data_IF_128897122727
#
_entry.id   IF_128897122727
#
_cell.length_a   1.000
_cell.length_b   1.000
_cell.length_c   1.000
_cell.angle_alpha   90.00
_cell.angle_beta   90.00
_cell.angle_gamma   90.00
#
_symmetry.space_group_name_H-M   'P 1'
#
loop_
_entity.id
_entity.type
_entity.pdbx_description
1 polymer ?
#
# COMPACT_ATOMS: atom_id res chain seq x y z
N UNK A 1 8.87 16.51 -2.79
CA UNK A 1 9.21 17.65 -1.91
C UNK A 1 7.65 18.57 -1.71
N UNK A 2 6.59 18.39 -2.96
CA UNK A 2 5.35 19.37 -2.93
C UNK A 2 5.05 18.71 -1.57
N UNK A 3 4.47 17.38 -1.34
CA UNK A 3 3.56 16.85 -0.05
C UNK A 3 4.38 17.43 1.08
N UNK A 4 5.09 16.78 1.45
CA UNK A 4 6.18 17.16 2.51
C UNK A 4 6.46 18.71 3.02
N UNK A 5 6.57 19.64 1.69
CA UNK A 5 6.20 21.11 2.45
C UNK A 5 4.96 21.36 2.96
N UNK A 6 3.55 21.10 2.58
CA UNK A 6 2.43 21.14 2.99
C UNK A 6 2.40 20.39 3.90
N UNK A 7 3.10 19.41 4.42
CA UNK A 7 2.91 18.45 5.21
C UNK A 7 3.54 19.65 6.51
N UNK A 8 5.00 20.29 6.40
CA UNK A 8 5.47 20.82 7.06
C UNK A 8 4.90 22.21 7.66
N UNK A 9 4.00 22.98 7.03
CA UNK A 9 3.32 24.14 7.00
C UNK A 9 2.50 24.02 7.91
N UNK A 10 2.07 22.63 7.86
CA UNK A 10 0.50 22.79 9.10
C UNK A 10 1.12 21.86 10.36
N UNK A 11 2.16 21.23 10.57
CA UNK A 11 2.14 20.06 11.16
C UNK A 11 3.45 20.24 11.38
N UNK A 12 3.84 21.08 12.19
CA UNK A 12 5.89 21.87 11.74
C UNK A 12 6.40 20.35 12.99
N UNK A 13 5.83 20.25 13.50
CA UNK A 13 6.12 19.07 14.91
C UNK A 13 6.43 18.11 14.24
N UNK A 14 5.80 17.50 13.44
CA UNK A 14 5.01 15.99 12.86
C UNK A 14 6.83 15.39 11.78
N UNK A 15 6.97 14.44 12.15
CA UNK A 15 8.07 13.22 11.58
C UNK A 15 7.49 12.76 10.27
N UNK A 16 8.30 12.73 9.07
CA UNK A 16 7.99 12.37 8.21
C UNK A 16 8.84 11.36 7.75
N UNK A 17 8.45 9.67 7.60
CA UNK A 17 8.97 9.07 6.87
C UNK A 17 8.67 8.62 5.32
N UNK A 18 9.38 8.97 4.71
CA UNK A 18 9.35 8.88 3.35
C UNK A 18 10.60 8.21 2.61
N UNK A 19 9.76 7.35 1.49
CA UNK A 19 11.02 6.61 0.83
C UNK A 19 12.36 7.37 0.10
N UNK A 20 11.89 8.50 -0.27
CA UNK A 20 13.23 9.26 -1.03
C UNK A 20 13.98 9.94 0.10
N UNK A 21 13.52 9.72 1.65
CA UNK A 21 14.51 10.45 2.43
C UNK A 21 15.63 8.99 3.39
N UNK A 22 15.17 7.96 2.85
CA UNK A 22 16.23 6.96 3.46
C UNK A 22 16.22 7.36 5.08
N UNK A 23 15.28 7.18 5.62
CA UNK A 23 15.11 7.30 6.71
C UNK A 23 16.15 5.98 7.71
N UNK A 24 16.11 6.62 9.01
CA UNK A 24 16.82 5.47 10.04
C UNK A 24 15.48 5.06 10.30
N UNK A 25 14.80 3.71 10.17
CA UNK A 25 13.67 2.93 10.76
C UNK A 25 13.83 2.69 12.19
N UNK A 26 14.94 2.62 12.62
CA UNK A 26 14.87 1.96 13.83
C UNK A 26 14.96 3.35 15.02
N UNK A 27 14.85 5.29 14.92
CA UNK A 27 14.40 5.58 14.96
C UNK A 27 13.49 6.16 15.30
N UNK A 28 12.67 5.97 14.49
CA UNK A 28 10.93 6.02 14.27
C UNK A 28 9.95 5.45 15.12
N UNK A 29 10.89 3.95 15.58
CA UNK A 29 10.29 3.16 16.41
C UNK A 29 9.32 3.24 17.52
N UNK A 30 10.06 4.32 18.14
CA UNK A 30 10.19 4.88 19.55
C UNK A 30 9.93 6.09 20.14
N UNK A 31 9.04 6.54 19.04
CA UNK A 31 8.65 7.96 18.78
C UNK A 31 7.69 8.18 19.42
N UNK A 32 7.14 8.74 20.74
CA UNK A 32 5.64 9.07 20.69
C UNK A 32 5.10 10.75 19.77
N UNK A 33 6.02 11.18 18.86
CA UNK A 33 5.52 11.84 18.29
C UNK A 33 4.93 11.07 16.97
N UNK A 34 3.98 12.25 16.09
CA UNK A 34 3.11 11.91 15.10
C UNK A 34 3.85 11.69 14.00
N UNK A 35 3.61 10.85 13.10
CA UNK A 35 4.66 10.52 11.65
C UNK A 35 3.89 10.60 10.64
N UNK A 36 4.15 11.20 9.19
CA UNK A 36 3.62 10.74 7.91
C UNK A 36 4.58 9.83 7.31
N UNK A 37 3.78 8.49 6.95
CA UNK A 37 4.21 7.50 6.00
C UNK A 37 4.08 7.98 4.53
N UNK A 38 4.98 8.11 3.85
CA UNK A 38 4.45 8.88 2.51
C UNK A 38 5.42 7.96 1.61
N UNK A 39 4.86 7.24 0.46
CA UNK A 39 5.19 7.16 -0.93
C UNK A 39 4.93 8.09 -1.99
N UNK A 40 5.50 8.55 -2.35
CA UNK A 40 5.39 9.66 -3.48
C UNK A 40 5.21 9.19 -4.97
N UNK A 41 5.73 7.92 -5.39
CA UNK A 41 5.37 7.46 -6.47
C UNK A 41 6.04 6.21 -6.44
N UNK A 42 4.67 5.27 -5.69
CA UNK A 42 4.32 4.00 -5.54
C UNK A 42 4.39 3.31 -6.73
N UNK A 43 4.92 2.22 -7.66
CA UNK A 43 5.35 2.26 -9.15
C UNK A 43 5.85 2.36 -9.63
N UNK A 44 7.08 2.90 -9.12
CA UNK A 44 8.28 3.72 -9.95
C UNK A 44 8.64 3.07 -11.35
N UNK A 45 8.77 1.71 -11.38
CA UNK A 45 9.44 1.22 -12.49
C UNK A 45 8.07 1.14 -14.03
N UNK A 46 6.57 1.48 -13.19
CA UNK A 46 5.33 1.57 -13.83
C UNK A 46 5.32 3.21 -14.48
N UNK A 47 5.49 4.17 -13.37
CA UNK A 47 5.74 5.49 -14.03
C UNK A 47 6.89 5.29 -15.13
N UNK A 48 7.91 4.95 -14.88
CA UNK A 48 9.33 5.29 -15.61
C UNK A 48 8.52 5.04 -17.32
N UNK A 49 7.57 3.86 -17.21
CA UNK A 49 7.03 2.71 -18.52
C UNK A 49 5.73 3.58 -18.98
N UNK A 50 4.96 4.23 -18.50
CA UNK A 50 3.81 4.69 -18.59
C UNK A 50 2.66 3.89 -18.65
N UNK A 51 2.66 2.81 -17.38
CA UNK A 51 1.82 2.37 -16.95
C UNK A 51 1.13 2.81 -15.85
N UNK A 52 0.00 2.93 -15.95
CA UNK A 52 -1.21 3.66 -15.57
C UNK A 52 -0.97 3.20 -13.69
N UNK A 53 -0.48 1.59 -13.29
CA UNK A 53 -0.32 1.17 -12.34
C UNK A 53 0.27 2.51 -10.90
N UNK A 54 0.39 3.40 -11.13
CA UNK A 54 1.18 4.01 -9.85
C UNK A 54 -0.17 5.06 -8.98
N UNK A 55 0.52 5.00 -7.68
CA UNK A 55 -0.12 5.87 -6.48
C UNK A 55 1.18 6.73 -5.78
N UNK A 56 0.20 7.80 -5.15
CA UNK A 56 0.42 8.48 -4.02
C UNK A 56 0.05 8.06 -2.59
N UNK A 57 1.02 7.08 -1.63
CA UNK A 57 0.91 6.79 -0.55
C UNK A 57 1.03 7.47 0.72
N UNK A 58 -0.14 7.56 1.40
CA UNK A 58 0.25 8.33 2.59
C UNK A 58 -0.61 8.31 3.65
N UNK A 59 0.31 7.23 4.88
CA UNK A 59 -0.58 7.25 6.32
C UNK A 59 -0.06 8.28 7.33
N UNK A 60 -1.09 8.77 8.49
CA UNK A 60 -0.85 9.44 9.38
C UNK A 60 -0.73 8.05 10.91
N UNK A 61 0.29 8.43 11.70
CA UNK A 61 0.43 7.54 12.12
C UNK A 61 0.38 8.29 13.95
N UNK A 62 -0.07 7.99 14.93
CA UNK A 62 0.13 8.25 16.24
C UNK A 62 0.15 7.01 17.58
N UNK A 63 1.26 6.68 18.04
CA UNK A 63 1.83 6.45 18.77
C UNK A 63 1.54 4.67 18.68
N UNK A 64 2.46 4.51 17.28
CA UNK A 64 2.45 3.45 16.65
C UNK A 64 1.14 2.94 15.95
N UNK A 65 0.08 3.71 15.74
CA UNK A 65 -1.32 3.34 15.00
C UNK A 65 -1.66 4.18 14.15
N UNK A 66 -1.31 3.66 13.21
CA UNK A 66 -2.06 4.57 11.47
C UNK A 66 -4.03 4.93 11.91
N UNK A 67 -3.72 6.46 11.89
CA UNK A 67 -5.09 6.82 12.25
C UNK A 67 -5.75 7.30 10.91
N UNK A 68 -5.12 8.13 9.88
CA UNK A 68 -5.40 7.95 9.07
C UNK A 68 -4.78 7.90 7.07
N UNK A 69 -5.27 7.45 6.36
CA UNK A 69 -4.65 6.63 5.04
C UNK A 69 -5.49 7.54 3.99
N UNK A 70 -4.64 7.70 3.03
CA UNK A 70 -4.68 7.49 1.80
C UNK A 70 -4.13 7.54 0.88
N UNK A 71 -4.69 6.97 -0.39
CA UNK A 71 -4.04 6.20 -1.42
C UNK A 71 -4.32 6.92 -2.62
N UNK A 72 -4.22 7.46 -3.54
CA UNK A 72 -4.03 8.19 -4.85
C UNK A 72 -3.84 7.47 -6.50
N UNK A 73 -4.38 7.07 -7.08
CA UNK A 73 -4.12 6.55 -8.56
C UNK A 73 -4.35 7.87 -9.14
N UNK A 74 -3.54 8.89 -10.06
CA UNK A 74 -4.14 10.02 -10.57
C UNK A 74 -4.38 9.25 -12.23
N UNK A 75 -4.07 7.95 -12.43
CA UNK A 75 -4.40 8.65 -13.82
C UNK A 75 -5.64 7.38 -13.82
N UNK A 76 -6.26 6.60 -12.95
CA UNK A 76 -7.59 6.30 -12.65
C UNK A 76 -8.90 7.35 -12.07
N UNK A 77 -8.15 8.33 -11.50
CA UNK A 77 -9.00 9.02 -10.51
C UNK A 77 -9.29 8.30 -9.42
N UNK A 78 -8.38 7.93 -8.55
CA UNK A 78 -9.01 6.78 -7.97
C UNK A 78 -8.29 7.51 -6.49
N UNK A 79 -9.23 7.72 -5.60
CA UNK A 79 -9.08 8.18 -4.02
C UNK A 79 -9.30 6.95 -3.04
N UNK A 80 -8.39 6.15 -2.73
CA UNK A 80 -9.02 5.34 -1.57
C UNK A 80 -8.34 6.35 -0.32
N UNK A 81 -9.62 6.10 0.71
CA UNK A 81 -8.84 7.06 2.14
C UNK A 81 -9.73 6.22 2.91
N UNK A 82 -9.11 5.92 4.17
CA UNK A 82 -9.96 5.24 5.27
C UNK A 82 -9.56 6.04 6.77
N UNK A 83 -10.39 6.50 7.70
CA UNK A 83 -10.41 7.06 9.07
C UNK A 83 -10.38 5.74 10.32
N UNK A 84 -9.38 5.64 11.09
CA UNK A 84 -9.26 4.26 11.70
C UNK A 84 -11.20 4.28 12.23
N UNK A 85 -11.41 2.88 12.83
CA UNK A 85 -12.73 2.64 13.26
C UNK A 85 -13.69 3.75 12.34
N UNK A 86 -13.65 4.23 11.45
CA UNK A 86 -14.62 5.24 10.97
C UNK A 86 -15.20 4.36 9.43
N UNK A 87 -14.62 3.24 8.70
CA UNK A 87 -14.59 3.32 7.25
C UNK A 87 -13.70 2.97 6.45
N UNK A 88 -13.69 2.44 4.82
CA UNK A 88 -12.88 3.15 4.13
C UNK A 88 -13.24 3.46 2.72
N UNK A 89 -12.87 4.10 1.88
CA UNK A 89 -13.61 4.71 1.02
C UNK A 89 -13.11 4.69 -0.65
N UNK A 90 -13.62 4.61 -1.48
CA UNK A 90 -13.00 4.98 -2.71
C UNK A 90 -14.42 6.18 -3.54
N UNK A 91 -13.39 7.25 -3.98
CA UNK A 91 -14.12 8.46 -4.42
C UNK A 91 -15.08 9.12 -3.38
N UNK A 92 -15.24 8.98 -1.80
CA UNK A 92 -16.43 9.14 -1.10
C UNK A 92 -17.52 8.12 -1.05
N UNK A 93 -17.88 6.99 -1.61
CA UNK A 93 -18.35 5.99 -2.13
C UNK A 93 -17.79 4.54 -0.87
N UNK A 94 -17.97 4.53 0.21
CA UNK A 94 -17.75 3.28 0.95
C UNK A 94 -17.66 1.98 0.41
N UNK A 95 -16.16 1.32 0.46
CA UNK A 95 -15.62 0.09 0.13
C UNK A 95 -16.01 -1.05 0.99
N UNK A 96 -16.03 -2.10 0.44
CA UNK A 96 -16.02 -3.53 1.14
C UNK A 96 -15.07 -4.37 0.54
N UNK A 97 -14.30 -5.51 0.97
CA UNK A 97 -13.54 -6.36 0.82
C UNK A 97 -14.72 -7.59 -0.04
N UNK A 98 -14.11 -8.07 -0.79
CA UNK A 98 -15.11 -9.48 -1.58
C UNK A 98 -15.04 -10.48 -0.14
N UNK A 99 -16.32 -11.10 -0.77
CA UNK A 99 -16.96 -12.02 -0.01
C UNK A 99 -16.35 -13.90 -0.29
N UNK A 100 -14.82 -13.73 -1.05
CA UNK A 100 -14.65 -14.61 -1.47
C UNK A 100 -14.14 -15.75 -0.62
N UNK A 101 -14.45 -16.98 -0.19
CA UNK A 101 -14.19 -17.83 0.84
C UNK A 101 -13.08 -18.55 0.59
N UNK A 102 -13.33 -19.16 -0.59
CA UNK A 102 -12.43 -20.62 -1.31
C UNK A 102 -11.21 -19.91 -2.39
N UNK A 103 -10.28 -20.67 -1.81
CA UNK A 103 -8.57 -20.16 -2.73
C UNK A 103 -8.72 -20.53 -4.25
N UNK A 104 -9.36 -21.46 -4.86
CA UNK A 104 -9.72 -21.65 -5.89
C UNK A 104 -10.63 -20.82 -6.51
N UNK A 105 -11.11 -19.84 -6.26
CA UNK A 105 -11.76 -18.63 -6.79
C UNK A 105 -11.22 -17.47 -6.35
N UNK A 106 -10.22 -17.26 -6.10
CA UNK A 106 -9.25 -16.27 -5.42
C UNK A 106 -8.60 -15.61 -6.90
N UNK A 107 -8.43 -14.11 -6.71
CA UNK A 107 -7.77 -13.66 -7.38
C UNK A 107 -6.34 -13.07 -6.92
N UNK A 108 -5.64 -12.92 -6.71
CA UNK A 108 -3.94 -12.81 -5.37
C UNK A 108 -3.04 -11.83 -6.61
N UNK A 109 -2.83 -10.83 -6.19
CA UNK A 109 -2.32 -9.99 -6.44
C UNK A 109 -0.41 -10.23 -5.81
N UNK A 110 0.33 -9.92 -6.52
CA UNK A 110 1.76 -10.41 -5.98
C UNK A 110 2.75 -9.19 -6.43
N UNK A 111 3.90 -8.84 -5.87
CA UNK A 111 5.40 -8.22 -6.67
C UNK A 111 6.62 -8.70 -6.36
N UNK A 112 7.63 -8.64 -6.75
CA UNK A 112 9.30 -8.95 -6.15
C UNK A 112 9.61 -7.67 -6.27
N UNK A 113 11.02 -8.11 -5.06
CA UNK A 113 11.73 -7.30 -4.82
C UNK A 113 12.72 -6.93 -5.93
N UNK A 114 13.60 -5.53 -5.73
CA UNK A 114 14.45 -5.57 -7.04
C UNK A 114 15.62 -6.09 -7.70
N UNK A 115 16.38 -6.33 -6.19
CA UNK A 115 17.43 -7.24 -6.02
C UNK A 115 16.25 -8.63 -5.62
N UNK A 116 16.12 -9.84 -6.61
CA UNK A 116 15.96 -11.36 -6.85
C UNK A 116 16.90 -12.07 -6.23
N UNK A 117 18.02 -11.89 -7.17
CA UNK A 117 19.40 -12.41 -7.27
C UNK A 117 19.35 -13.76 -6.02
N UNK A 118 19.30 -13.31 -4.82
CA UNK A 118 19.44 -14.41 -3.68
C UNK A 118 18.02 -15.13 -3.32
N UNK A 119 16.70 -14.75 -3.61
CA UNK A 119 15.86 -15.00 -3.47
C UNK A 119 14.56 -15.96 -4.17
N UNK A 120 15.40 -15.52 -5.81
CA UNK A 120 14.69 -15.99 -6.65
C UNK A 120 13.82 -17.55 -6.92
N UNK A 121 14.46 -18.33 -6.09
CA UNK A 121 14.06 -19.98 -6.01
C UNK A 121 12.67 -19.73 -4.99
N UNK A 122 12.86 -18.84 -3.89
CA UNK A 122 12.11 -18.97 -2.63
C UNK A 122 11.15 -18.15 -3.25
N UNK A 123 11.08 -17.47 -4.16
CA UNK A 123 10.08 -16.84 -4.73
C UNK A 123 9.21 -16.92 -5.89
N UNK A 124 10.12 -18.18 -6.31
CA UNK A 124 9.29 -18.66 -7.46
C UNK A 124 8.37 -20.40 -6.74
N UNK A 125 8.95 -20.80 -5.59
CA UNK A 125 8.33 -21.51 -4.84
C UNK A 125 7.02 -21.10 -4.46
N UNK A 126 7.13 -19.54 -3.78
CA UNK A 126 5.50 -19.25 -3.44
C UNK A 126 4.44 -19.29 -4.26
N UNK A 127 5.41 -18.69 -5.59
CA UNK A 127 4.21 -18.35 -6.57
C UNK A 127 4.20 -19.41 -7.20
N UNK A 128 4.54 -20.94 -7.13
CA UNK A 128 4.04 -21.99 -7.50
C UNK A 128 3.06 -22.78 -6.59
N UNK A 129 3.23 -22.38 -5.57
CA UNK A 129 2.62 -22.63 -4.61
C UNK A 129 0.62 -22.23 -4.37
N UNK A 130 1.10 -20.60 -4.62
CA UNK A 130 -0.47 -19.77 -4.83
C UNK A 130 -0.91 -20.48 -5.69
N UNK A 131 0.02 -20.56 -7.64
CA UNK A 131 -1.15 -20.66 -8.66
C UNK A 131 -1.28 -22.40 -8.10
N UNK A 132 -1.15 -23.05 -7.80
CA UNK A 132 -1.77 -24.33 -7.71
C UNK A 132 -3.01 -24.36 -6.73
N UNK A 133 -3.15 -23.73 -6.79
CA UNK A 133 -4.10 -23.02 -5.70
C UNK A 133 -5.49 -22.03 -5.39
N UNK A 134 -5.24 -21.15 -6.33
CA UNK A 134 -5.65 -19.77 -6.51
C UNK A 134 -6.30 -19.85 -7.91
N UNK A 135 -7.31 -18.97 -8.26
CA UNK A 135 -8.00 -18.88 -9.59
C UNK A 135 -6.75 -18.00 -10.60
N UNK A 136 -6.12 -17.00 -10.08
CA UNK A 136 -5.07 -16.49 -10.82
C UNK A 136 -4.13 -15.71 -10.11
N UNK A 137 -3.40 -14.90 -10.79
CA UNK A 137 -1.73 -14.27 -10.13
C UNK A 137 -1.97 -12.84 -10.60
N UNK A 138 -2.07 -11.61 -10.20
CA UNK A 138 -1.47 -10.39 -10.85
C UNK A 138 -0.56 -9.73 -10.37
N UNK A 139 0.26 -9.22 -11.38
CA UNK A 139 1.82 -8.33 -10.82
C UNK A 139 1.26 -7.61 -11.30
N UNK A 140 1.17 -5.56 -10.30
CA UNK A 140 0.47 -5.10 -11.17
C UNK A 140 1.43 -3.35 -11.10
N UNK A 141 2.64 -4.16 -9.56
CA UNK A 141 3.35 -3.41 -10.09
C UNK A 141 3.51 -1.72 -9.12
N UNK A 142 2.02 -1.53 -8.43
CA UNK A 142 1.89 -0.67 -6.88
C UNK A 142 1.61 -1.58 -5.87
N UNK A 143 2.49 -1.43 -5.09
CA UNK A 143 1.97 -2.42 -3.99
C UNK A 143 0.63 -1.60 -3.48
N UNK A 144 0.80 -0.46 -3.00
CA UNK A 144 -0.51 0.44 -2.32
C UNK A 144 -1.83 0.32 -3.23
N UNK A 145 -1.39 0.20 -4.40
CA UNK A 145 -2.83 -0.21 -4.83
C UNK A 145 -3.29 -1.29 -5.28
N UNK A 146 -2.11 -2.62 -5.35
CA UNK A 146 -2.96 -3.75 -4.78
C UNK A 146 -3.99 -3.92 -3.71
N UNK A 147 -2.88 -3.52 -2.59
CA UNK A 147 -3.67 -3.75 -1.18
C UNK A 147 -5.46 -3.01 -1.26
N UNK A 148 -5.11 -1.48 -1.59
CA UNK A 148 -6.15 -1.13 -1.91
C UNK A 148 -7.33 -1.60 -2.66
N UNK A 149 -6.89 -2.18 -4.23
CA UNK A 149 -7.85 -3.34 -4.82
C UNK A 149 -8.38 -5.09 -4.18
N UNK A 150 -7.48 -5.18 -2.99
CA UNK A 150 -8.28 -5.84 -2.02
C UNK A 150 -9.50 -5.45 -1.24
N UNK A 151 -8.98 -4.26 -0.85
CA UNK A 151 -10.07 -3.56 0.17
C UNK A 151 -11.40 -3.08 -0.68
N UNK A 152 -10.74 -2.99 -1.84
CA UNK A 152 -12.79 -3.21 -2.73
C UNK A 152 -12.88 -4.28 -3.49
N UNK A 153 -12.40 -5.48 -3.22
CA UNK A 153 -12.91 -6.65 -3.57
C UNK A 153 -12.88 -7.15 -5.27
N UNK A 154 -11.51 -5.69 -5.63
CA UNK A 154 -11.14 -5.95 -7.14
C UNK A 154 -10.29 -7.42 -7.18
N UNK A 155 -9.59 -7.44 -6.24
CA UNK A 155 -8.34 -8.63 -5.82
C UNK A 155 -9.21 -9.29 -4.44
N UNK A 156 -8.60 -10.50 -4.38
CA UNK A 156 -8.78 -10.97 -3.06
C UNK A 156 -7.62 -11.78 -1.73
N UNK A 157 -6.69 -11.03 -2.03
CA UNK A 157 -5.50 -11.48 -2.03
C UNK A 157 -4.06 -10.88 -2.29
N UNK A 158 -3.48 -10.42 -1.62
CA UNK A 158 -2.29 -9.33 -1.34
C UNK A 158 -0.61 -10.24 -0.84
N UNK A 159 0.63 -10.25 -1.73
CA UNK A 159 1.63 -11.13 -0.90
C UNK A 159 2.67 -10.46 -1.28
N UNK A 160 3.33 -9.71 -0.65
CA UNK A 160 4.90 -9.25 -0.99
C UNK A 160 5.66 -8.98 0.26
N UNK A 161 7.01 -8.70 0.32
CA UNK A 161 8.01 -8.36 1.40
C UNK A 161 7.64 -6.49 0.97
N UNK A 162 7.15 -6.16 1.50
CA UNK A 162 7.15 -4.04 1.16
C UNK A 162 7.98 -3.68 2.33
N UNK A 163 8.36 -1.99 1.96
CA UNK A 163 8.44 -1.48 3.17
C UNK A 163 7.50 -0.76 3.92
N UNK A 164 7.36 0.26 4.52
CA UNK A 164 6.28 0.64 5.68
C UNK A 164 5.22 2.00 4.34
N UNK A 165 6.32 2.59 3.72
CA UNK A 165 5.63 3.60 3.08
C UNK A 165 4.52 2.82 1.69
N UNK A 166 4.94 1.87 1.40
CA UNK A 166 4.22 0.55 0.63
C UNK A 166 2.97 0.36 0.78
N UNK A 167 3.39 0.02 2.47
CA UNK A 167 1.82 -0.56 2.65
C UNK A 167 0.87 0.01 4.02
N UNK A 168 1.35 1.14 4.91
CA UNK A 168 1.18 1.47 5.84
C UNK A 168 -0.55 2.40 5.45
N UNK A 169 -0.24 2.69 4.38
CA UNK A 169 -1.86 3.35 3.90
C UNK A 169 -2.90 2.70 3.70
N UNK A 170 -2.53 1.84 2.67
CA UNK A 170 -3.06 0.48 2.12
C UNK A 170 -4.05 -0.41 2.70
N UNK A 171 -2.65 -1.10 4.01
CA UNK A 171 -3.02 -1.72 5.44
C UNK A 171 -4.43 -0.96 6.36
N UNK A 172 -4.60 0.13 6.69
CA UNK A 172 -5.60 0.51 7.03
C UNK A 172 -6.71 0.52 6.38
N UNK A 173 -6.41 1.02 5.09
CA UNK A 173 -7.99 0.99 3.95
C UNK A 173 -8.69 -0.47 3.84
N UNK A 174 -7.49 -1.20 3.80
CA UNK A 174 -7.94 -3.03 3.68
C UNK A 174 -8.69 -3.06 4.97
N UNK A 175 -8.05 -3.10 6.48
CA UNK A 175 -8.28 -3.05 7.68
C UNK A 175 -10.05 -2.55 8.26
N UNK A 176 -10.24 -1.27 7.38
CA UNK A 176 -11.16 -0.65 7.96
C UNK A 176 -12.51 -1.13 6.30
N UNK A 177 -11.99 -1.58 5.10
CA UNK A 177 -13.10 -1.83 4.04
C UNK A 177 -13.39 -3.65 4.90
N UNK A 178 -12.69 -4.31 6.22
CA UNK A 178 -13.92 -5.63 6.39
C UNK A 178 -14.88 -5.90 6.69
#
# INVERSE_FOLDING_TARGET
KLITDAIREHFPNDQILAEESNPDLQSLRYSDSPIWVIDPIDGTVNYAHHHHQVAISIAYVVKGKIQAAVVYNPFLSEVFSAIRQKGAWLNDQPIRCSATTELNRAIIATGFPYDKSQQLNQLMHRLHKVLEQCADVRRLGSAALDICWVALGRLDAYYESVSPWDCAAGWLIAKEAD
#
